data_IF_052133508579
#
_entry.id   IF_052133508579
#
_cell.length_a   1.000
_cell.length_b   1.000
_cell.length_c   1.000
_cell.angle_alpha   90.00
_cell.angle_beta   90.00
_cell.angle_gamma   90.00
#
_symmetry.space_group_name_H-M   'P 1'
#
loop_
_entity.id
_entity.type
_entity.pdbx_description
1 polymer ?
#
# COMPACT_ATOMS: atom_id res chain seq x y z
N UNK A 1 88.54 -50.23 -54.68
CA UNK A 1 87.83 -49.26 -55.77
C UNK A 1 86.36 -49.19 -55.57
N UNK A 2 85.91 -50.68 -55.53
CA UNK A 2 84.37 -50.76 -55.32
C UNK A 2 83.96 -50.23 -54.38
N UNK A 3 84.44 -50.68 -53.47
CA UNK A 3 83.98 -49.78 -51.77
C UNK A 3 84.25 -48.77 -51.56
N UNK A 4 84.62 -47.99 -52.00
CA UNK A 4 84.61 -46.14 -52.15
C UNK A 4 83.99 -45.66 -52.74
N UNK A 5 83.33 -46.24 -54.14
CA UNK A 5 82.59 -46.03 -54.58
C UNK A 5 81.00 -46.27 -54.77
N UNK A 6 80.57 -47.35 -53.32
CA UNK A 6 79.97 -47.70 -52.68
C UNK A 6 79.15 -46.61 -51.74
N UNK A 7 80.57 -45.99 -50.57
CA UNK A 7 80.63 -45.09 -49.77
C UNK A 7 79.79 -43.97 -50.68
N UNK A 8 80.69 -43.66 -51.93
CA UNK A 8 80.28 -42.20 -52.64
C UNK A 8 78.86 -42.26 -52.72
N UNK A 9 78.15 -43.33 -53.36
CA UNK A 9 77.10 -43.32 -53.40
C UNK A 9 76.06 -43.35 -52.60
N UNK A 10 76.15 -43.99 -50.88
CA UNK A 10 75.19 -43.67 -49.84
C UNK A 10 75.65 -42.17 -49.56
N UNK A 11 76.74 -41.36 -49.32
CA UNK A 11 77.19 -40.08 -49.20
C UNK A 11 75.96 -39.39 -50.16
N UNK A 12 76.16 -39.53 -51.33
CA UNK A 12 75.25 -38.82 -52.23
C UNK A 12 73.90 -38.74 -51.91
N UNK A 13 73.54 -40.02 -51.63
CA UNK A 13 72.36 -40.86 -51.51
C UNK A 13 71.75 -39.41 -50.12
N UNK A 14 72.20 -40.08 -49.02
CA UNK A 14 72.18 -39.10 -47.70
C UNK A 14 72.32 -37.68 -47.64
N UNK A 15 73.01 -37.05 -48.99
CA UNK A 15 72.59 -35.66 -48.97
C UNK A 15 71.86 -35.09 -49.80
N UNK A 16 71.30 -36.23 -50.38
CA UNK A 16 69.83 -35.74 -51.29
C UNK A 16 68.88 -35.86 -50.56
N UNK A 17 68.87 -37.32 -49.04
CA UNK A 17 68.07 -37.18 -47.70
C UNK A 17 67.79 -35.67 -47.36
N UNK A 18 69.02 -35.10 -47.14
CA UNK A 18 68.85 -34.01 -46.25
C UNK A 18 68.54 -32.80 -46.73
N UNK A 19 69.13 -32.42 -48.24
CA UNK A 19 68.21 -31.42 -49.00
C UNK A 19 66.88 -32.02 -48.79
N UNK A 20 66.62 -32.44 -49.13
CA UNK A 20 64.94 -32.90 -49.02
C UNK A 20 64.40 -32.85 -47.52
N UNK A 21 65.06 -33.58 -46.17
CA UNK A 21 64.54 -32.78 -45.25
C UNK A 21 64.65 -31.34 -44.74
N UNK A 22 65.59 -30.61 -44.92
CA UNK A 22 66.18 -28.87 -45.34
C UNK A 22 64.53 -28.52 -45.77
N UNK A 23 64.33 -28.85 -47.22
CA UNK A 23 63.53 -28.16 -47.70
C UNK A 23 62.26 -28.53 -46.87
N UNK A 24 61.34 -29.47 -46.53
CA UNK A 24 60.46 -29.71 -45.80
C UNK A 24 60.39 -28.89 -44.79
N UNK A 25 61.65 -28.89 -43.79
CA UNK A 25 61.73 -28.06 -42.56
C UNK A 25 61.56 -26.56 -42.76
N UNK A 26 62.41 -26.00 -44.05
CA UNK A 26 61.61 -24.83 -44.77
C UNK A 26 60.09 -24.51 -44.56
N UNK A 27 59.56 -24.94 -45.30
CA UNK A 27 58.42 -25.30 -45.81
C UNK A 27 57.29 -25.67 -44.25
N UNK A 28 57.95 -26.15 -43.36
CA UNK A 28 56.67 -26.49 -42.13
C UNK A 28 57.60 -25.18 -41.08
N UNK A 29 58.27 -24.43 -41.10
CA UNK A 29 58.92 -22.91 -40.46
C UNK A 29 57.60 -22.27 -40.91
N UNK A 30 57.94 -22.13 -41.96
CA UNK A 30 57.09 -20.81 -42.64
C UNK A 30 55.33 -21.31 -42.65
N UNK A 31 55.32 -22.32 -42.47
CA UNK A 31 53.77 -22.75 -41.90
C UNK A 31 52.98 -22.16 -39.99
N UNK A 32 54.42 -22.75 -39.45
CA UNK A 32 54.31 -22.37 -38.34
C UNK A 32 54.28 -20.75 -37.76
N UNK A 33 55.16 -20.00 -38.55
CA UNK A 33 55.37 -18.41 -38.90
C UNK A 33 54.26 -18.25 -39.19
N UNK A 34 52.91 -18.32 -40.27
CA UNK A 34 51.90 -17.92 -40.73
C UNK A 34 50.76 -18.61 -39.30
N UNK A 35 50.51 -19.48 -38.59
CA UNK A 35 49.69 -20.16 -37.88
C UNK A 35 49.59 -18.79 -36.40
N UNK A 36 51.15 -18.49 -36.00
CA UNK A 36 51.74 -17.38 -34.91
C UNK A 36 51.04 -16.25 -35.37
N UNK A 37 51.55 -15.74 -36.50
CA UNK A 37 50.88 -14.61 -36.92
C UNK A 37 49.37 -14.78 -36.75
N UNK A 38 48.52 -15.69 -37.05
CA UNK A 38 47.04 -15.88 -36.92
C UNK A 38 46.54 -16.21 -35.22
N UNK A 39 47.32 -17.12 -34.54
CA UNK A 39 47.13 -16.43 -33.22
C UNK A 39 47.24 -15.25 -32.33
N UNK A 40 48.71 -14.52 -32.84
CA UNK A 40 48.40 -13.36 -32.46
C UNK A 40 47.49 -12.25 -32.39
N UNK A 41 46.71 -13.12 -33.69
CA UNK A 41 45.63 -11.52 -34.18
C UNK A 41 44.32 -12.03 -33.00
N UNK A 42 44.55 -13.64 -32.50
CA UNK A 42 43.15 -14.35 -32.12
C UNK A 42 43.64 -13.46 -30.28
N UNK A 43 44.89 -13.32 -30.22
CA UNK A 43 44.93 -13.07 -28.75
C UNK A 43 45.03 -11.88 -28.67
N UNK A 44 44.83 -10.62 -29.80
CA UNK A 44 44.46 -9.61 -29.35
C UNK A 44 43.14 -9.54 -28.91
N UNK A 45 42.47 -9.38 -30.03
CA UNK A 45 41.27 -9.60 -30.14
C UNK A 45 40.38 -10.25 -28.59
N UNK A 46 41.12 -11.44 -27.96
CA UNK A 46 40.58 -12.36 -26.94
C UNK A 46 41.12 -10.89 -25.63
N UNK A 47 41.85 -10.01 -25.87
CA UNK A 47 42.32 -9.19 -24.49
C UNK A 47 41.40 -8.01 -24.91
N UNK A 48 41.32 -7.59 -26.36
CA UNK A 48 40.19 -6.35 -26.05
C UNK A 48 38.57 -7.14 -25.95
N UNK A 49 38.37 -7.97 -25.90
CA UNK A 49 36.91 -8.53 -25.23
C UNK A 49 37.10 -8.63 -23.85
N UNK A 50 38.18 -9.05 -22.99
CA UNK A 50 38.60 -9.03 -21.84
C UNK A 50 38.47 -7.67 -21.06
N UNK A 51 38.99 -7.02 -21.41
CA UNK A 51 38.56 -5.18 -20.77
C UNK A 51 37.20 -4.70 -21.66
N UNK A 52 36.79 -5.01 -22.41
CA UNK A 52 35.07 -4.68 -22.41
C UNK A 52 34.25 -5.63 -21.41
N UNK A 53 34.39 -6.90 -21.40
CA UNK A 53 34.28 -7.62 -20.30
C UNK A 53 34.43 -7.21 -18.59
N UNK A 54 35.65 -6.68 -18.36
CA UNK A 54 35.96 -5.99 -17.24
C UNK A 54 35.37 -4.29 -16.98
N UNK A 55 35.49 -3.66 -17.94
CA UNK A 55 34.08 -2.80 -18.07
C UNK A 55 32.82 -2.70 -17.43
N UNK A 56 32.39 -3.98 -19.09
CA UNK A 56 30.94 -4.34 -18.27
C UNK A 56 30.29 -4.56 -16.65
N UNK A 57 31.40 -5.19 -16.41
CA UNK A 57 30.98 -5.70 -14.97
C UNK A 57 31.43 -4.85 -14.24
N UNK A 58 31.75 -3.51 -13.99
CA UNK A 58 32.33 -2.45 -13.09
C UNK A 58 30.82 -1.66 -13.58
N UNK A 59 29.97 -1.77 -14.71
CA UNK A 59 28.83 -1.03 -14.92
C UNK A 59 27.82 -1.86 -13.75
N UNK A 60 27.69 -3.25 -14.05
CA UNK A 60 26.25 -4.17 -13.62
C UNK A 60 26.77 -3.97 -12.06
N UNK A 61 28.11 -4.15 -11.63
CA UNK A 61 28.42 -3.22 -9.93
C UNK A 61 27.63 -2.06 -9.51
N UNK A 62 28.09 -1.18 -10.51
CA UNK A 62 27.29 0.23 -9.73
C UNK A 62 25.96 0.47 -10.42
N UNK A 63 25.36 -0.49 -11.17
CA UNK A 63 24.05 -0.68 -11.46
C UNK A 63 23.44 -1.38 -9.83
N UNK A 64 23.98 -2.30 -9.82
CA UNK A 64 23.41 -3.37 -8.67
C UNK A 64 23.11 -2.24 -7.02
N UNK A 65 24.26 -1.21 -7.07
CA UNK A 65 24.23 -0.49 -6.02
C UNK A 65 23.67 0.66 -5.68
N UNK A 66 23.03 1.35 -7.42
CA UNK A 66 22.06 2.06 -7.03
C UNK A 66 20.77 1.51 -7.50
N UNK A 67 20.52 -0.06 -7.47
CA UNK A 67 19.03 -0.36 -7.35
C UNK A 67 19.61 -0.75 -5.76
N UNK A 68 20.08 -1.09 -5.19
CA UNK A 68 19.75 -1.50 -3.84
C UNK A 68 19.63 0.21 -3.11
N UNK A 69 20.04 0.58 -3.29
CA UNK A 69 19.57 2.25 -2.59
C UNK A 69 18.57 2.88 -2.74
N UNK A 70 17.83 2.54 -4.07
CA UNK A 70 16.17 2.77 -4.35
C UNK A 70 15.77 1.90 -3.84
N UNK A 71 15.92 0.42 -3.80
CA UNK A 71 15.67 -0.89 -3.02
C UNK A 71 15.47 0.15 -1.58
N UNK A 72 16.33 0.51 -0.70
CA UNK A 72 16.61 1.11 0.73
C UNK A 72 14.82 1.78 0.57
N UNK A 73 15.16 3.44 -0.10
CA UNK A 73 14.22 4.53 -0.02
C UNK A 73 12.87 3.77 -0.04
N UNK A 74 12.88 2.64 -1.13
CA UNK A 74 11.33 2.06 -1.51
C UNK A 74 10.63 1.33 0.30
N UNK A 75 12.00 0.66 0.85
CA UNK A 75 11.59 0.34 1.94
C UNK A 75 11.20 1.57 2.98
N UNK A 76 11.79 2.28 3.10
CA UNK A 76 11.32 3.61 4.23
C UNK A 76 10.21 3.76 4.17
N UNK A 77 9.86 4.01 2.68
CA UNK A 77 8.98 4.60 2.43
C UNK A 77 7.25 3.70 2.48
N UNK A 78 7.32 2.30 2.46
CA UNK A 78 6.91 0.92 2.97
C UNK A 78 6.52 1.64 4.45
N UNK A 79 7.95 1.38 5.28
CA UNK A 79 7.52 1.34 6.57
C UNK A 79 6.72 2.91 6.92
N UNK A 80 6.83 3.84 6.36
CA UNK A 80 6.26 5.18 6.47
C UNK A 80 5.03 5.19 6.35
N UNK A 81 4.55 4.39 4.98
CA UNK A 81 3.47 4.02 4.91
C UNK A 81 2.09 3.06 5.68
N UNK A 82 3.13 2.20 6.18
CA UNK A 82 2.51 1.32 7.13
C UNK A 82 2.38 2.47 8.44
N UNK A 83 3.19 2.84 9.13
CA UNK A 83 2.68 3.37 10.38
C UNK A 83 1.40 4.45 10.00
N UNK A 84 1.35 5.68 9.01
CA UNK A 84 0.43 5.87 8.50
C UNK A 84 -1.26 5.43 8.14
N UNK A 85 -0.89 4.12 7.57
CA UNK A 85 -2.52 3.53 7.86
C UNK A 85 -2.83 2.61 8.74
N UNK A 86 -1.64 2.58 9.95
CA UNK A 86 -1.87 2.01 11.22
C UNK A 86 -2.50 3.01 12.07
N UNK A 87 -1.95 4.55 11.86
CA UNK A 87 -2.71 5.22 12.67
C UNK A 87 -3.99 5.23 12.27
N UNK A 88 -4.24 5.41 10.63
CA UNK A 88 -5.83 5.87 10.10
C UNK A 88 -6.34 5.00 10.73
N UNK A 89 -6.51 3.56 11.10
CA UNK A 89 -7.87 2.74 11.15
C UNK A 89 -7.53 2.74 13.29
N UNK A 90 -6.59 3.39 13.85
CA UNK A 90 -7.18 3.82 15.08
C UNK A 90 -7.43 5.10 15.53
N UNK A 91 -7.13 6.00 14.16
CA UNK A 91 -8.18 6.79 14.36
C UNK A 91 -9.88 6.62 13.71
N UNK A 92 -9.72 5.66 13.02
CA UNK A 92 -11.10 5.64 12.79
C UNK A 92 -11.51 4.58 13.99
N UNK A 93 -10.83 3.96 14.52
CA UNK A 93 -11.83 2.83 15.80
C UNK A 93 -11.87 4.01 16.89
N UNK A 94 -11.53 5.00 17.51
CA UNK A 94 -11.43 6.02 17.90
C UNK A 94 -13.00 6.63 17.54
N UNK A 95 -12.92 7.12 16.34
CA UNK A 95 -13.86 7.65 15.93
C UNK A 95 -15.52 7.02 16.07
N UNK A 96 -15.18 5.58 15.85
CA UNK A 96 -16.32 4.44 15.83
C UNK A 96 -16.67 4.05 17.37
N UNK A 97 -16.14 4.93 18.60
CA UNK A 97 -16.30 4.38 19.67
C UNK A 97 -17.19 6.16 20.12
N UNK A 98 -16.47 6.96 19.72
CA UNK A 98 -16.78 8.02 20.16
C UNK A 98 -18.41 8.45 19.22
N UNK A 99 -18.81 7.59 18.10
CA UNK A 99 -20.08 7.26 17.76
C UNK A 99 -21.35 6.92 18.66
N UNK A 100 -20.24 5.24 18.55
CA UNK A 100 -21.27 4.64 19.66
C UNK A 100 -21.74 5.35 21.27
N UNK A 101 -20.81 6.37 21.66
CA UNK A 101 -21.40 6.93 22.95
C UNK A 101 -22.39 7.62 22.37
N UNK A 102 -22.05 8.87 21.10
CA UNK A 102 -23.36 9.92 20.98
C UNK A 102 -24.55 9.45 20.62
N UNK A 103 -24.75 8.20 19.60
CA UNK A 103 -25.62 7.20 19.81
C UNK A 103 -26.04 6.84 20.97
N UNK A 104 -25.67 6.62 22.16
CA UNK A 104 -25.87 6.28 23.67
C UNK A 104 -26.61 7.94 23.78
N UNK A 105 -26.62 9.02 23.81
CA UNK A 105 -26.92 9.55 24.67
C UNK A 105 -28.11 10.38 23.10
N UNK A 106 -27.92 9.94 22.42
CA UNK A 106 -29.32 10.45 21.23
C UNK A 106 -30.57 8.90 21.91
N UNK A 107 -30.00 7.81 22.00
CA UNK A 107 -31.12 6.76 22.54
C UNK A 107 -31.42 7.24 23.75
N UNK A 108 -31.07 7.81 24.99
CA UNK A 108 -31.72 8.72 25.85
C UNK A 108 -32.77 9.73 25.74
N UNK A 109 -32.19 10.35 24.83
CA UNK A 109 -32.93 11.55 23.92
C UNK A 109 -34.37 11.05 23.81
N UNK A 110 -34.36 9.99 23.01
CA UNK A 110 -35.21 9.29 22.29
C UNK A 110 -36.51 8.92 23.83
N UNK A 111 -36.08 8.49 24.80
CA UNK A 111 -37.05 7.56 25.78
C UNK A 111 -37.12 9.25 27.01
N UNK A 112 -36.17 10.11 26.61
CA UNK A 112 -36.78 11.30 27.59
C UNK A 112 -37.98 11.78 26.72
N UNK A 113 -38.09 12.02 25.18
CA UNK A 113 -38.89 12.24 24.44
C UNK A 113 -40.40 11.61 24.29
N UNK A 114 -40.25 10.66 24.60
CA UNK A 114 -41.15 9.41 24.90
C UNK A 114 -41.84 9.72 26.40
N UNK A 115 -41.37 9.98 27.22
CA UNK A 115 -41.51 10.08 28.31
C UNK A 115 -42.48 11.55 28.47
N UNK A 116 -41.83 12.61 27.71
CA UNK A 116 -42.54 14.24 27.77
C UNK A 116 -44.04 13.43 26.83
N UNK A 117 -44.09 13.09 26.01
CA UNK A 117 -45.35 12.74 24.84
C UNK A 117 -46.19 12.10 25.63
N UNK A 118 -46.35 11.14 26.81
CA UNK A 118 -47.42 10.74 27.75
C UNK A 118 -47.61 11.59 28.58
N UNK A 119 -46.78 12.16 29.04
CA UNK A 119 -47.29 13.84 30.49
C UNK A 119 -47.86 14.66 29.59
N UNK A 120 -48.01 14.80 28.42
CA UNK A 120 -48.64 15.46 27.63
C UNK A 120 -49.75 15.19 27.26
N UNK A 121 -50.16 14.11 27.06
CA UNK A 121 -51.35 13.34 26.81
C UNK A 121 -52.28 13.23 27.74
N UNK A 122 -51.62 13.23 29.06
CA UNK A 122 -52.24 13.36 30.54
C UNK A 122 -52.59 14.78 30.89
N UNK A 123 -52.23 16.17 30.01
CA UNK A 123 -52.11 17.45 30.45
C UNK A 123 -53.09 17.87 29.46
N UNK A 124 -53.46 17.12 28.30
CA UNK A 124 -54.60 17.33 26.92
C UNK A 124 -55.81 16.55 27.41
N UNK A 125 -55.42 15.61 28.27
CA UNK A 125 -57.00 14.90 29.16
C UNK A 125 -57.52 15.83 30.05
N UNK A 126 -56.50 16.24 30.72
CA UNK A 126 -56.52 17.52 32.04
C UNK A 126 -57.27 18.87 31.60
N UNK A 127 -57.06 19.36 30.29
CA UNK A 127 -57.23 20.60 29.65
C UNK A 127 -59.23 19.81 29.14
N UNK A 128 -59.36 18.96 28.55
CA UNK A 128 -60.58 18.63 27.83
C UNK A 128 -61.52 18.56 29.09
N UNK A 129 -60.86 17.74 30.27
CA UNK A 129 -61.90 17.43 31.21
C UNK A 129 -62.57 18.95 31.67
N UNK A 130 -61.34 19.72 32.04
CA UNK A 130 -61.40 21.38 32.41
C UNK A 130 -62.53 21.96 31.93
N UNK A 131 -61.94 21.99 30.29
CA UNK A 131 -63.16 22.43 29.22
C UNK A 131 -64.94 21.79 29.81
N UNK A 132 -64.95 20.40 29.81
CA UNK A 132 -66.10 20.10 29.76
C UNK A 132 -66.76 20.41 31.39
N UNK A 133 -65.91 20.71 32.53
CA UNK A 133 -66.30 20.91 33.60
C UNK A 133 -66.86 22.23 34.02
N UNK A 134 -66.20 23.11 32.80
CA UNK A 134 -66.23 24.85 32.76
C UNK A 134 -67.61 24.78 32.08
N UNK A 135 -67.57 23.86 31.17
CA UNK A 135 -69.35 24.25 30.03
C UNK A 135 -70.45 23.77 31.11
N UNK A 136 -70.04 22.74 31.78
CA UNK A 136 -71.44 22.57 32.52
C UNK A 136 -71.55 23.47 34.02
N UNK A 137 -70.57 23.82 34.03
CA UNK A 137 -70.88 25.29 35.14
C UNK A 137 -71.00 26.53 34.79
N UNK A 138 -71.00 26.60 32.92
CA UNK A 138 -71.53 27.58 33.05
C UNK A 138 -72.86 27.66 32.90
N UNK A 139 -73.85 26.13 32.40
CA UNK A 139 -74.89 25.61 31.77
C UNK A 139 -75.50 26.08 33.26
N UNK A 140 -75.14 25.68 34.28
CA UNK A 140 -75.78 25.76 35.86
C UNK A 140 -75.49 27.22 36.12
N UNK A 141 -75.05 27.95 36.20
CA UNK A 141 -74.87 29.10 36.40
C UNK A 141 -76.31 30.09 35.29
N UNK A 142 -76.10 29.66 33.93
CA UNK A 142 -77.24 30.03 33.21
C UNK A 142 -78.70 29.89 34.05
N UNK A 143 -78.64 28.85 35.02
CA UNK A 143 -79.93 28.15 35.47
C UNK A 143 -80.14 28.98 36.62
N UNK A 144 -79.36 29.56 37.14
CA UNK A 144 -79.26 29.96 38.29
C UNK A 144 -79.93 31.73 38.44
N UNK A 145 -79.93 32.35 36.85
CA UNK A 145 -80.25 33.68 36.21
C UNK A 145 -79.44 34.67 37.28
N UNK A 146 -79.59 35.70 37.70
CA UNK A 146 -79.25 36.77 38.15
C UNK A 146 -78.00 36.13 39.14
N UNK A 147 -78.45 35.39 39.95
CA UNK A 147 -77.26 35.06 41.37
C UNK A 147 -76.24 34.38 41.11
N UNK A 148 -76.34 33.57 39.58
CA UNK A 148 -75.32 33.17 38.41
C UNK A 148 -74.04 33.84 37.85
N UNK A 149 -74.50 34.78 37.82
CA UNK A 149 -74.12 35.79 36.48
C UNK A 149 -72.44 36.27 36.85
N UNK A 150 -72.01 35.69 38.22
CA UNK A 150 -70.55 36.23 38.81
C UNK A 150 -70.28 34.81 38.66
N UNK A 151 -70.63 33.65 39.14
CA UNK A 151 -70.16 31.98 38.04
C UNK A 151 -70.10 31.43 36.65
N UNK A 152 -70.71 32.42 36.11
CA UNK A 152 -70.81 32.51 34.58
C UNK A 152 -69.46 33.05 34.05
N UNK A 153 -69.42 33.97 34.42
CA UNK A 153 -67.48 34.99 33.74
C UNK A 153 -66.59 33.76 34.63
N UNK A 154 -66.83 33.44 35.37
CA UNK A 154 -65.73 32.76 35.48
C UNK A 154 -65.36 31.29 34.92
N UNK A 155 -66.73 30.94 34.49
CA UNK A 155 -66.62 29.70 33.95
C UNK A 155 -66.27 29.16 32.82
N UNK A 156 -66.92 30.74 31.68
CA UNK A 156 -66.62 31.22 30.39
C UNK A 156 -65.01 31.39 30.84
N UNK A 157 -64.12 32.48 31.24
CA UNK A 157 -62.46 32.15 31.51
C UNK A 157 -62.25 31.05 31.92
N UNK A 158 -62.50 30.11 32.60
CA UNK A 158 -61.74 28.94 32.67
C UNK A 158 -61.69 28.00 31.64
N UNK A 159 -63.06 27.89 31.05
CA UNK A 159 -63.08 27.41 29.58
C UNK A 159 -61.86 27.84 28.43
N UNK A 160 -61.61 29.07 28.48
CA UNK A 160 -60.83 29.90 27.82
C UNK A 160 -59.72 29.35 27.97
N UNK A 161 -59.45 29.11 29.20
CA UNK A 161 -57.98 28.60 30.04
C UNK A 161 -57.70 27.28 29.37
N UNK A 162 -58.30 26.14 29.52
CA UNK A 162 -58.91 24.87 29.07
C UNK A 162 -58.52 24.70 27.76
N UNK A 163 -59.14 25.19 26.83
CA UNK A 163 -59.00 25.32 24.94
C UNK A 163 -57.49 25.82 25.05
N UNK A 164 -56.93 26.91 25.63
CA UNK A 164 -55.75 27.47 25.19
C UNK A 164 -54.44 26.30 25.81
N UNK A 165 -54.99 25.41 26.81
CA UNK A 165 -54.00 24.79 26.99
C UNK A 165 -53.88 23.76 26.20
N UNK A 166 -55.33 23.33 25.69
CA UNK A 166 -55.29 22.12 24.59
C UNK A 166 -54.52 22.83 23.39
N UNK A 167 -54.75 24.27 23.23
CA UNK A 167 -53.61 24.36 21.67
C UNK A 167 -52.31 24.71 21.81
N UNK A 168 -51.94 24.79 23.10
CA UNK A 168 -50.48 24.57 23.48
C UNK A 168 -50.13 23.38 23.70
N UNK A 169 -50.55 23.08 24.11
CA UNK A 169 -50.22 21.16 24.26
C UNK A 169 -50.11 20.53 23.15
N UNK A 170 -51.17 20.98 21.84
CA UNK A 170 -50.96 20.26 20.37
C UNK A 170 -49.98 21.12 20.16
N UNK A 171 -49.69 22.07 19.87
CA UNK A 171 -47.85 22.49 19.22
C UNK A 171 -47.03 22.11 20.30
N UNK A 172 -46.65 22.04 21.14
CA UNK A 172 -45.78 21.17 22.01
C UNK A 172 -45.54 19.74 21.30
N UNK A 173 -47.04 19.10 21.03
CA UNK A 173 -46.76 17.67 20.75
C UNK A 173 -46.52 17.34 19.28
N UNK A 174 -46.79 18.87 18.84
CA UNK A 174 -45.94 18.60 16.80
C UNK A 174 -44.45 18.93 17.19
N UNK A 175 -43.92 19.74 18.21
CA UNK A 175 -42.47 19.93 18.00
C UNK A 175 -41.81 18.62 18.75
N UNK A 176 -42.33 17.79 19.09
CA UNK A 176 -41.88 16.19 20.03
C UNK A 176 -42.25 15.36 18.92
N UNK A 177 -43.15 15.00 18.02
CA UNK A 177 -42.93 14.12 16.85
C UNK A 177 -41.66 14.58 15.87
N UNK A 178 -41.41 15.97 15.57
CA UNK A 178 -40.26 16.50 15.13
C UNK A 178 -39.04 16.14 15.76
N UNK A 179 -38.93 16.13 16.81
CA UNK A 179 -37.89 16.35 17.65
C UNK A 179 -37.52 14.62 17.95
N UNK A 180 -38.51 13.38 18.06
CA UNK A 180 -38.28 12.47 17.62
C UNK A 180 -38.21 11.94 16.21
N UNK A 181 -38.87 12.54 15.12
CA UNK A 181 -37.75 11.71 14.06
C UNK A 181 -36.52 12.42 13.76
N UNK A 182 -36.32 13.60 14.04
CA UNK A 182 -35.28 13.80 14.23
C UNK A 182 -33.93 13.03 14.68
N UNK A 183 -34.17 12.49 16.37
CA UNK A 183 -33.31 11.59 16.55
C UNK A 183 -33.67 10.42 16.08
N UNK A 184 -34.44 9.22 15.64
CA UNK A 184 -34.44 8.21 15.05
C UNK A 184 -33.69 8.59 13.45
N UNK A 185 -33.52 9.40 12.95
CA UNK A 185 -32.55 9.94 11.69
C UNK A 185 -30.84 10.06 12.26
N UNK A 186 -30.31 10.92 13.43
CA UNK A 186 -29.72 10.55 13.91
C UNK A 186 -28.78 9.63 14.41
N UNK A 187 -29.62 8.32 15.39
CA UNK A 187 -29.34 6.90 15.30
C UNK A 187 -28.91 6.31 14.19
N UNK A 188 -30.30 6.19 12.93
CA UNK A 188 -29.53 5.44 11.85
C UNK A 188 -28.20 5.91 11.61
N UNK A 189 -28.28 7.44 11.03
CA UNK A 189 -27.05 7.89 11.16
C UNK A 189 -25.62 7.68 11.26
N UNK A 190 -25.86 7.41 12.80
CA UNK A 190 -24.71 7.24 13.40
C UNK A 190 -24.10 5.20 13.51
N UNK A 191 -25.17 4.63 13.16
CA UNK A 191 -25.53 3.02 13.10
C UNK A 191 -24.75 2.63 11.75
N UNK A 192 -24.90 3.65 10.71
CA UNK A 192 -24.41 3.38 9.43
C UNK A 192 -22.87 4.01 9.10
N UNK A 193 -22.50 4.94 9.74
CA UNK A 193 -21.14 5.25 10.17
C UNK A 193 -20.04 4.60 11.07
N UNK A 194 -20.78 3.75 11.89
CA UNK A 194 -20.03 3.04 13.06
C UNK A 194 -19.45 1.71 11.77
N UNK A 195 -21.03 0.95 10.83
CA UNK A 195 -20.44 -0.04 10.20
C UNK A 195 -19.49 0.39 9.45
N UNK A 196 -19.36 1.70 8.01
CA UNK A 196 -18.43 2.36 7.66
C UNK A 196 -16.88 2.46 8.35
N UNK A 197 -17.11 2.73 9.99
CA UNK A 197 -15.89 2.79 10.08
C UNK A 197 -15.06 1.36 10.57
N UNK A 198 -15.74 0.20 10.84
CA UNK A 198 -15.52 -0.95 10.91
C UNK A 198 -15.09 -1.84 9.50
N UNK A 199 -15.70 -1.50 8.48
CA UNK A 199 -14.93 -1.62 7.30
C UNK A 199 -13.59 -0.93 7.04
N UNK A 200 -13.88 -0.15 7.02
CA UNK A 200 -12.33 1.06 6.68
C UNK A 200 -11.20 0.48 7.71
N UNK A 201 -11.52 0.26 9.08
CA UNK A 201 -10.56 -0.43 9.64
C UNK A 201 -10.38 -1.68 8.86
N UNK A 202 -11.11 -2.74 8.39
CA UNK A 202 -10.98 -4.04 7.90
C UNK A 202 -9.93 -3.28 6.53
N UNK A 203 -9.86 -2.81 5.87
CA UNK A 203 -9.24 -2.17 4.29
C UNK A 203 -7.95 -1.60 4.89
N UNK A 204 -8.22 -0.99 5.72
CA UNK A 204 -6.54 -0.85 6.52
C UNK A 204 -5.62 -1.63 6.80
N UNK A 205 -6.48 -2.74 7.64
CA UNK A 205 -5.74 -4.17 7.60
C UNK A 205 -4.93 -4.70 6.28
N UNK A 206 -5.86 -4.94 5.97
CA UNK A 206 -5.64 -5.26 4.26
C UNK A 206 -4.10 -4.69 3.96
N UNK A 207 -4.20 -2.79 3.68
CA UNK A 207 -3.23 -2.28 3.17
C UNK A 207 -2.11 -2.55 4.07
N UNK A 208 -2.09 -2.91 5.25
CA UNK A 208 -1.21 -3.16 6.16
C UNK A 208 -0.30 -4.23 6.29
N UNK A 209 -0.99 -5.39 5.89
CA UNK A 209 -0.33 -6.61 4.91
C UNK A 209 0.21 -6.57 3.62
N UNK A 210 -0.87 -5.67 2.75
CA UNK A 210 0.27 -5.60 1.05
C UNK A 210 1.51 -4.69 1.65
N UNK A 211 1.18 -4.14 2.66
CA UNK A 211 2.86 -3.07 2.89
C UNK A 211 3.53 -4.02 3.45
N UNK A 212 3.50 -5.21 4.05
CA UNK A 212 4.62 -5.98 4.48
C UNK A 212 5.01 -7.52 3.25
N UNK A 213 4.21 -7.30 2.81
CA UNK A 213 4.41 -8.31 1.23
C UNK A 213 5.83 -7.15 0.43
N UNK A 214 5.20 -6.38 -0.01
CA UNK A 214 6.21 -5.29 -0.43
C UNK A 214 7.53 -4.88 0.68
N UNK A 215 7.62 -5.26 1.26
CA UNK A 215 9.07 -5.16 2.12
C UNK A 215 9.45 -6.28 1.94
N UNK A 216 8.92 -7.52 2.08
CA UNK A 216 9.29 -8.68 2.18
C UNK A 216 10.34 -9.10 0.62
N UNK A 217 9.28 -8.44 -0.18
CA UNK A 217 9.90 -8.21 -2.02
C UNK A 217 10.95 -7.38 -1.98
N UNK A 218 11.24 -6.31 -1.29
CA UNK A 218 12.08 -5.27 -1.58
C UNK A 218 13.27 -5.81 -0.80
N UNK A 219 13.07 -6.59 0.34
CA UNK A 219 14.71 -7.47 0.94
C UNK A 219 14.80 -8.43 0.11
N UNK A 220 14.12 -8.80 -0.57
CA UNK A 220 14.72 -10.03 -1.59
C UNK A 220 15.84 -9.20 -2.94
N UNK A 221 15.01 -7.84 -3.29
CA UNK A 221 15.76 -7.19 -4.21
C UNK A 221 17.61 -6.38 -3.90
N UNK A 222 17.06 -6.23 -2.44
CA UNK A 222 18.04 -6.19 -2.10
C UNK A 222 19.75 -6.85 -1.74
N UNK A 223 19.28 -8.51 -1.18
CA UNK A 223 20.20 -9.50 -1.42
C UNK A 223 20.42 -9.71 -2.69
N UNK A 224 19.52 -9.69 -3.81
CA UNK A 224 19.86 -10.21 -5.13
C UNK A 224 21.01 -9.44 -5.82
N UNK A 225 20.59 -7.44 -5.24
CA UNK A 225 21.70 -6.82 -5.58
C UNK A 225 23.11 -6.58 -4.72
N UNK A 226 22.89 -7.40 -3.58
CA UNK A 226 24.65 -7.59 -2.98
C UNK A 226 24.78 -8.92 -3.97
N UNK A 227 24.34 -10.05 -4.05
CA UNK A 227 25.21 -11.45 -5.12
C UNK A 227 25.11 -10.66 -6.10
N UNK A 228 24.44 -10.15 -7.25
CA UNK A 228 25.04 -9.32 -8.52
C UNK A 228 26.50 -8.29 -8.23
N UNK A 229 26.60 -7.75 -7.16
CA UNK A 229 27.41 -6.93 -7.25
C UNK A 229 29.13 -7.38 -6.75
N UNK A 230 28.65 -8.89 -5.61
CA UNK A 230 29.78 -9.93 -5.61
C UNK A 230 29.96 -10.28 -6.58
N UNK A 231 29.18 -10.97 -7.59
CA UNK A 231 29.01 -12.07 -8.97
C UNK A 231 30.07 -11.01 -9.87
N UNK A 232 29.86 -9.37 -9.61
CA UNK A 232 30.40 -8.88 -10.71
C UNK A 232 31.87 -8.32 -10.55
N UNK A 233 32.13 -8.38 -9.17
CA UNK A 233 33.48 -8.21 -8.36
C UNK A 233 34.44 -9.50 -8.92
N UNK A 234 33.41 -10.89 -8.69
CA UNK A 234 34.60 -11.97 -9.03
C UNK A 234 35.21 -12.18 -11.16
N UNK A 235 33.74 -11.53 -11.53
CA UNK A 235 33.68 -11.71 -13.15
C UNK A 235 34.70 -10.69 -13.47
N UNK A 236 35.01 -9.55 -12.68
CA UNK A 236 36.58 -8.42 -12.91
C UNK A 236 37.65 -9.11 -12.37
N UNK A 237 37.77 -9.93 -11.59
CA UNK A 237 39.06 -10.51 -11.49
C UNK A 237 39.28 -11.19 -11.93
N UNK A 238 38.31 -12.26 -12.53
CA UNK A 238 38.68 -12.89 -13.74
C UNK A 238 39.01 -12.89 -14.84
N UNK A 239 38.56 -11.67 -15.11
CA UNK A 239 38.68 -10.80 -16.21
C UNK A 239 39.99 -10.67 -16.37
N UNK A 240 40.51 -9.87 -15.48
CA UNK A 240 42.13 -8.79 -15.33
C UNK A 240 43.07 -10.22 -15.48
N UNK A 241 42.70 -11.61 -14.70
CA UNK A 241 43.50 -12.72 -15.05
C UNK A 241 43.62 -13.26 -15.97
N UNK A 242 42.63 -13.22 -17.27
CA UNK A 242 42.50 -13.89 -18.56
C UNK A 242 43.41 -12.70 -19.32
N UNK A 243 42.96 -11.29 -19.33
CA UNK A 243 44.01 -10.95 -20.10
C UNK A 243 45.76 -10.48 -19.81
N UNK A 244 45.69 -11.11 -18.25
CA UNK A 244 47.16 -11.13 -17.96
C UNK A 244 47.78 -12.03 -18.45
N UNK A 245 46.93 -13.15 -18.94
CA UNK A 245 47.66 -14.63 -19.31
C UNK A 245 47.67 -14.70 -20.61
N UNK A 246 46.48 -13.67 -21.39
CA UNK A 246 46.83 -13.34 -22.62
C UNK A 246 48.02 -12.63 -23.39
N UNK A 247 48.07 -11.77 -22.61
CA UNK A 247 49.31 -10.80 -22.77
C UNK A 247 50.79 -11.88 -22.70
N UNK A 248 50.60 -12.98 -21.59
CA UNK A 248 51.64 -13.57 -21.71
C UNK A 248 51.74 -14.77 -22.31
N UNK A 249 50.51 -14.72 -23.22
CA UNK A 249 50.28 -15.91 -24.88
C UNK A 249 51.15 -14.68 -26.19
N UNK A 250 50.94 -13.63 -26.24
CA UNK A 250 50.90 -12.68 -27.16
C UNK A 250 52.76 -12.08 -27.21
N UNK A 251 53.31 -12.64 -25.51
CA UNK A 251 54.24 -12.09 -25.91
C UNK A 251 55.26 -13.51 -25.98
N UNK A 252 54.73 -14.57 -25.63
CA UNK A 252 55.91 -15.91 -26.25
C UNK A 252 55.76 -16.12 -27.70
N UNK A 253 54.80 -15.67 -28.23
CA UNK A 253 53.90 -16.42 -29.56
C UNK A 253 54.93 -14.61 -30.69
N UNK A 254 55.22 -13.60 -29.97
CA UNK A 254 56.71 -12.53 -30.80
C UNK A 254 57.98 -13.44 -30.96
#
# INVERSE_FOLDING_TARGET
VESLQGIIKSVTQVGEEVVAETNNMSQRASQVDELAGGQREETEQVAAAMTEMTATAHEISNNANQAAESARHADENAQQAKHIVDSAANSVEELASEVSEASTVIARLESDVQNISSSLEVIQDIAEQTNLLALNAAIEAARAGDQGRGFAVVADEVRKLASRTQDSTGDIHKMIEQLKSGSDAAVRAMESSQARGEATVEEARAASVALQDIQAAIANIMDMNTLIATATEEQSQVGQEISQRVEVISQQSS
#
